data_IF_908670077683
#
_entry.id   IF_908670077683
#
_cell.length_a   1.000
_cell.length_b   1.000
_cell.length_c   1.000
_cell.angle_alpha   90.00
_cell.angle_beta   90.00
_cell.angle_gamma   90.00
#
_symmetry.space_group_name_H-M   'P 1'
#
loop_
_entity.id
_entity.type
_entity.pdbx_description
1 polymer ?
#
# COMPACT_ATOMS: atom_id res chain seq x y z
N UNK A 1 8.64 -18.54 -23.19
CA UNK A 1 7.76 -17.16 -22.98
C UNK A 1 6.43 -17.98 -22.92
N UNK A 2 6.01 -18.97 -22.77
CA UNK A 2 4.36 -19.30 -22.60
C UNK A 2 3.45 -19.07 -21.68
N UNK A 3 4.28 -19.25 -20.10
CA UNK A 3 3.41 -19.07 -18.91
C UNK A 3 3.03 -17.81 -18.31
N UNK A 4 4.34 -16.76 -18.52
CA UNK A 4 3.70 -15.31 -18.42
C UNK A 4 2.52 -14.85 -19.08
N UNK A 5 2.63 -15.26 -20.78
CA UNK A 5 1.49 -15.09 -21.67
C UNK A 5 0.04 -15.42 -21.20
N UNK A 6 0.12 -16.41 -20.47
CA UNK A 6 -1.22 -17.10 -20.21
C UNK A 6 -1.29 -16.75 -18.47
N UNK A 7 -0.76 -16.68 -18.16
CA UNK A 7 -0.67 -15.62 -16.78
C UNK A 7 -1.65 -14.62 -17.46
N UNK A 8 -1.35 -13.37 -18.01
CA UNK A 8 -2.03 -12.54 -18.77
C UNK A 8 -3.56 -12.28 -19.26
N UNK A 9 -3.23 -13.62 -20.14
CA UNK A 9 -4.74 -13.74 -20.66
C UNK A 9 -5.62 -14.45 -19.72
N UNK A 10 -5.35 -15.30 -19.18
CA UNK A 10 -6.41 -15.59 -17.80
C UNK A 10 -6.41 -13.97 -16.52
N UNK A 11 -5.68 -13.85 -16.76
CA UNK A 11 -6.11 -12.13 -15.64
C UNK A 11 -6.87 -11.09 -16.57
N UNK A 12 -6.49 -11.05 -17.59
CA UNK A 12 -7.51 -10.54 -18.77
C UNK A 12 -8.83 -10.59 -18.90
N UNK A 13 -9.05 -11.86 -18.75
CA UNK A 13 -10.30 -12.86 -19.28
C UNK A 13 -11.10 -12.83 -17.80
N UNK A 14 -10.12 -12.56 -16.77
CA UNK A 14 -11.03 -12.36 -15.11
C UNK A 14 -11.32 -10.98 -14.41
N UNK A 15 -10.60 -9.79 -15.64
CA UNK A 15 -10.78 -8.87 -15.23
C UNK A 15 -12.99 -8.36 -16.55
N UNK A 16 -12.56 -8.63 -17.37
CA UNK A 16 -13.70 -8.36 -18.60
C UNK A 16 -14.61 -9.38 -18.12
N UNK A 17 -14.29 -10.93 -17.07
CA UNK A 17 -15.78 -11.65 -16.96
C UNK A 17 -16.49 -10.36 -15.15
N UNK A 18 -15.45 -9.70 -14.67
CA UNK A 18 -15.31 -9.35 -13.07
C UNK A 18 -16.22 -8.15 -13.91
N UNK A 19 -15.89 -7.50 -14.93
CA UNK A 19 -17.20 -5.98 -15.63
C UNK A 19 -17.96 -6.79 -16.09
N UNK A 20 -18.21 -7.50 -17.07
CA UNK A 20 -19.75 -8.01 -17.45
C UNK A 20 -20.44 -8.46 -16.04
N UNK A 21 -20.12 -8.97 -15.10
CA UNK A 21 -20.91 -9.76 -14.31
C UNK A 21 -21.47 -8.66 -13.35
N UNK A 22 -20.23 -7.17 -13.48
CA UNK A 22 -20.82 -6.03 -12.58
C UNK A 22 -20.85 -5.01 -13.25
N UNK A 23 -21.73 -4.86 -14.71
CA UNK A 23 -21.92 -3.58 -14.78
C UNK A 23 -22.00 -2.23 -14.50
N UNK A 24 -22.94 -1.97 -13.49
CA UNK A 24 -23.56 -0.69 -12.63
C UNK A 24 -22.81 -0.75 -11.33
N UNK A 25 -21.73 -1.36 -11.01
CA UNK A 25 -20.99 -1.10 -9.91
C UNK A 25 -19.86 -0.24 -9.95
N UNK A 26 -19.67 0.96 -10.54
CA UNK A 26 -18.90 1.47 -10.82
C UNK A 26 -18.60 2.80 -9.71
N UNK A 27 -19.56 3.28 -8.96
CA UNK A 27 -19.39 3.83 -7.61
C UNK A 27 -19.09 3.03 -6.84
N UNK A 28 -19.40 1.84 -6.34
CA UNK A 28 -18.90 1.08 -5.00
C UNK A 28 -17.75 0.59 -5.68
N UNK A 29 -17.01 0.44 -6.44
CA UNK A 29 -15.42 0.03 -7.29
C UNK A 29 -14.76 1.31 -7.08
N UNK A 30 -15.20 2.15 -7.74
CA UNK A 30 -14.34 3.54 -7.60
C UNK A 30 -14.68 4.34 -5.81
N UNK A 31 -14.93 3.86 -5.06
CA UNK A 31 -14.86 4.43 -4.13
C UNK A 31 -14.19 3.82 -3.13
N UNK A 32 -13.93 2.55 -3.47
CA UNK A 32 -13.00 1.40 -2.90
C UNK A 32 -11.58 1.26 -2.89
N UNK A 33 -11.50 1.94 -4.42
CA UNK A 33 -10.11 2.33 -5.21
C UNK A 33 -9.72 3.69 -4.20
N UNK A 34 -10.43 4.54 -4.24
CA UNK A 34 -10.05 5.77 -3.57
C UNK A 34 -9.64 6.14 -2.34
N UNK A 35 -10.47 5.39 -1.38
CA UNK A 35 -10.24 5.44 -0.03
C UNK A 35 -9.00 4.37 0.12
N UNK A 36 -8.60 2.97 -0.47
CA UNK A 36 -7.56 2.37 -0.26
C UNK A 36 -6.06 3.18 -1.14
N UNK A 37 -6.44 4.20 -1.68
CA UNK A 37 -5.29 5.08 -1.94
C UNK A 37 -4.13 5.13 -1.14
N UNK A 38 -2.66 5.04 -1.22
CA UNK A 38 -2.13 5.11 0.02
C UNK A 38 -1.58 6.59 0.30
N UNK A 39 -2.13 7.44 -0.74
CA UNK A 39 -2.56 8.79 -0.19
C UNK A 39 -3.24 9.29 0.32
N UNK A 40 -4.43 8.65 0.82
CA UNK A 40 -5.33 8.65 1.67
C UNK A 40 -4.92 8.48 2.99
N UNK A 41 -4.30 6.99 3.17
CA UNK A 41 -3.57 6.87 4.14
C UNK A 41 -2.61 8.26 5.42
N UNK A 42 -1.73 8.96 4.35
CA UNK A 42 -0.87 9.82 4.66
C UNK A 42 -1.92 10.79 5.17
N UNK A 43 -2.58 11.32 4.20
CA UNK A 43 -3.28 12.66 4.53
C UNK A 43 -4.59 13.07 5.70
N UNK A 44 -5.16 11.37 5.47
CA UNK A 44 -6.34 11.42 6.42
C UNK A 44 -6.31 10.18 7.26
N UNK A 45 -5.69 9.31 7.48
CA UNK A 45 -5.72 8.59 8.40
C UNK A 45 -4.71 8.82 9.29
N UNK A 46 -3.49 9.01 9.16
CA UNK A 46 -2.53 9.19 10.11
C UNK A 46 -2.87 10.77 10.92
N UNK A 47 -3.58 11.84 10.33
CA UNK A 47 -3.90 12.71 11.20
C UNK A 47 -4.96 12.50 12.26
N UNK A 48 -6.00 11.32 11.62
CA UNK A 48 -6.90 10.56 12.61
C UNK A 48 -6.79 9.92 13.84
N UNK A 49 -5.79 9.42 13.64
CA UNK A 49 -4.75 7.91 14.03
C UNK A 49 -3.83 9.31 15.33
N UNK A 50 -3.23 10.47 14.80
CA UNK A 50 -2.55 11.08 15.78
C UNK A 50 -3.43 11.53 17.15
N UNK A 51 -4.87 12.02 16.61
CA UNK A 51 -5.87 12.45 17.39
C UNK A 51 -5.91 11.13 18.58
N UNK A 52 -6.09 10.35 18.54
CA UNK A 52 -6.43 8.99 18.99
C UNK A 52 -5.36 8.15 20.34
N UNK A 53 -4.20 8.22 19.40
CA UNK A 53 -2.86 7.72 20.01
C UNK A 53 -1.90 7.36 18.66
N UNK A 54 -0.75 8.67 19.73
CA UNK A 54 0.56 8.82 18.77
C UNK A 54 1.57 7.84 17.93
N UNK A 55 1.67 6.76 18.77
CA UNK A 55 2.26 5.66 18.44
C UNK A 55 1.00 5.25 16.93
N UNK A 56 -0.19 4.62 17.02
CA UNK A 56 -0.81 4.51 16.03
C UNK A 56 -0.51 5.04 15.05
N UNK A 57 -0.38 6.39 14.97
CA UNK A 57 -0.64 7.43 13.73
C UNK A 57 0.99 7.02 13.14
N UNK A 58 2.07 7.00 14.33
CA UNK A 58 3.56 6.55 13.98
C UNK A 58 3.40 5.51 13.36
N UNK A 59 2.98 3.85 13.87
CA UNK A 59 2.94 2.49 13.09
C UNK A 59 2.36 2.69 11.70
N UNK A 60 1.25 3.34 11.46
CA UNK A 60 0.85 4.27 10.33
C UNK A 60 1.42 4.63 9.03
N UNK A 61 1.91 5.92 9.55
CA UNK A 61 2.83 6.12 8.75
C UNK A 61 4.01 5.53 8.21
N UNK A 62 4.63 4.93 9.36
CA UNK A 62 6.25 3.99 8.77
C UNK A 62 5.67 2.98 8.39
N UNK A 63 4.54 1.80 8.25
CA UNK A 63 4.10 1.48 7.97
C UNK A 63 3.55 1.59 6.16
N UNK A 64 2.87 2.68 5.91
CA UNK A 64 2.26 3.13 4.65
C UNK A 64 3.38 3.45 3.79
N UNK A 65 4.53 4.56 4.48
CA UNK A 65 5.64 4.76 4.05
C UNK A 65 6.73 3.58 3.50
N UNK A 66 6.90 2.55 3.99
CA UNK A 66 8.05 1.55 3.52
C UNK A 66 7.24 0.97 2.58
N UNK A 67 5.54 0.61 2.81
CA UNK A 67 4.84 -0.11 2.30
C UNK A 67 5.08 0.60 0.68
N UNK A 68 4.88 1.80 0.21
CA UNK A 68 5.18 2.63 -0.97
C UNK A 68 6.07 2.67 -1.21
N UNK A 69 7.39 2.78 -0.60
CA UNK A 69 8.75 2.75 -1.40
C UNK A 69 9.43 1.36 -1.51
N UNK A 70 9.11 0.30 -0.63
CA UNK A 70 9.24 -1.22 -1.46
C UNK A 70 8.53 -1.30 -2.83
N UNK A 71 7.22 -0.91 -2.72
CA UNK A 71 6.05 -0.77 -3.84
C UNK A 71 6.86 -0.53 -5.31
N UNK A 72 7.67 0.79 -5.25
CA UNK A 72 7.94 1.57 -5.58
C UNK A 72 9.31 0.96 -6.94
N UNK A 73 9.95 0.09 -5.55
CA UNK A 73 11.50 -0.14 -6.23
C UNK A 73 11.13 -1.82 -6.69
N UNK A 74 10.11 -2.15 -6.21
CA UNK A 74 10.11 -3.45 -6.47
C UNK A 74 8.71 -3.16 -8.24
N UNK A 75 8.48 -2.66 -8.33
CA UNK A 75 7.51 -1.82 -9.67
C UNK A 75 8.77 -1.74 -10.65
N UNK A 76 9.97 -1.22 -10.22
CA UNK A 76 11.34 -0.50 -11.40
C UNK A 76 11.83 -2.04 -11.19
N UNK A 77 11.87 -2.92 -10.35
CA UNK A 77 12.70 -4.30 -10.44
C UNK A 77 12.18 -5.51 -11.20
N UNK A 78 10.42 -5.16 -11.29
CA UNK A 78 9.57 -6.52 -11.83
C UNK A 78 9.29 -5.61 -13.33
N UNK A 79 8.99 -4.50 -13.82
CA UNK A 79 8.61 -4.03 -14.93
C UNK A 79 7.80 -4.61 -15.86
N UNK A 80 6.47 -5.18 -14.56
CA UNK A 80 5.35 -5.98 -15.13
C UNK A 80 4.16 -4.57 -15.94
N UNK A 81 3.59 -4.97 -16.95
CA UNK A 81 2.46 -4.67 -17.45
C UNK A 81 1.52 -4.60 -17.22
N UNK A 82 0.32 -3.28 -17.44
CA UNK A 82 -0.73 -3.32 -16.64
C UNK A 82 -2.16 -3.83 -17.48
N UNK A 83 -3.12 -4.02 -17.15
CA UNK A 83 -4.19 -4.97 -18.46
C UNK A 83 -4.37 -4.14 -19.19
N UNK A 84 -4.89 -3.08 -18.96
CA UNK A 84 -5.79 -2.22 -20.07
C UNK A 84 -4.56 -1.63 -21.53
N UNK A 85 -2.94 -1.56 -21.34
CA UNK A 85 -2.49 -1.61 -22.37
C UNK A 85 -1.58 -2.59 -22.56
N UNK A 86 -1.69 -3.61 -22.04
CA UNK A 86 -1.06 -5.34 -21.92
C UNK A 86 -2.41 -5.73 -23.37
N UNK A 87 -3.54 -5.59 -23.24
CA UNK A 87 -4.56 -6.08 -23.72
C UNK A 87 -4.45 -5.28 -25.39
N UNK A 88 -4.11 -4.34 -25.42
CA UNK A 88 -3.95 -3.28 -26.67
C UNK A 88 -2.63 -3.41 -27.30
N UNK A 89 -1.27 -3.65 -26.60
CA UNK A 89 -0.17 -4.06 -27.68
C UNK A 89 -0.37 -5.85 -27.98
N UNK A 90 -1.15 -6.45 -27.60
CA UNK A 90 -1.29 -8.03 -28.06
C UNK A 90 -2.27 -7.98 -28.93
N UNK A 91 -2.68 -6.95 -29.05
CA UNK A 91 -4.05 -7.15 -30.02
C UNK A 91 -3.25 -6.45 -31.66
N UNK A 92 -2.58 -5.51 -31.29
CA UNK A 92 -1.49 -5.14 -32.62
C UNK A 92 -0.79 -6.62 -33.08
N UNK A 93 -0.60 -7.47 -32.24
CA UNK A 93 -0.06 -8.52 -32.51
C UNK A 93 -1.20 -9.31 -33.19
N UNK A 94 -1.98 -9.29 -33.53
CA UNK A 94 -3.12 -9.98 -34.40
C UNK A 94 -3.39 -11.05 -33.45
N UNK A 95 -3.53 -11.37 -32.30
CA UNK A 95 -4.18 -12.47 -31.64
C UNK A 95 -5.10 -11.79 -31.01
N UNK A 96 -6.55 -12.32 -30.77
CA UNK A 96 -7.53 -12.51 -30.14
C UNK A 96 -7.31 -11.80 -28.39
N UNK A 97 -7.94 -10.75 -27.90
CA UNK A 97 -8.04 -10.32 -26.32
C UNK A 97 -9.64 -9.96 -26.26
N UNK A 98 -9.66 -10.37 -24.62
CA UNK A 98 -11.17 -9.40 -24.09
C UNK A 98 -11.33 -8.29 -24.31
N UNK A 99 -12.20 -7.96 -24.34
CA UNK A 99 -12.36 -6.53 -24.19
C UNK A 99 -12.17 -5.44 -22.97
N UNK A 100 -11.30 -5.24 -22.32
CA UNK A 100 -11.61 -4.46 -21.10
C UNK A 100 -11.98 -2.96 -21.17
N UNK A 101 -12.92 -2.67 -20.36
CA UNK A 101 -13.66 -1.43 -20.28
C UNK A 101 -12.15 -0.28 -19.53
N UNK A 102 -11.92 0.69 -20.02
CA UNK A 102 -11.36 1.63 -19.49
C UNK A 102 -12.78 3.32 -18.24
N UNK A 103 -11.65 3.18 -17.10
CA UNK A 103 -12.92 4.19 -16.43
C UNK A 103 -12.21 5.05 -16.08
N UNK A 104 -12.31 6.31 -15.56
CA UNK A 104 -11.68 7.35 -15.29
C UNK A 104 -10.16 7.43 -13.94
N UNK A 105 -10.37 5.72 -13.44
CA UNK A 105 -9.02 5.54 -12.38
C UNK A 105 -8.31 4.56 -13.23
N UNK A 106 -8.31 4.06 -14.35
CA UNK A 106 -7.66 2.90 -15.05
C UNK A 106 -6.70 4.06 -15.80
N UNK A 107 -5.95 5.30 -15.79
CA UNK A 107 -4.90 5.48 -16.47
C UNK A 107 -3.84 5.77 -15.48
N UNK A 108 -3.47 4.51 -14.86
CA UNK A 108 -2.24 4.68 -13.97
C UNK A 108 -0.67 4.79 -14.43
N UNK A 109 0.18 5.78 -14.34
CA UNK A 109 1.31 5.78 -15.23
C UNK A 109 2.53 5.04 -14.71
N UNK A 110 2.43 4.46 -13.41
CA UNK A 110 3.62 3.65 -12.81
C UNK A 110 3.18 2.31 -13.38
N UNK A 111 4.48 1.26 -13.17
CA UNK A 111 4.33 -0.47 -13.62
C UNK A 111 3.32 -0.94 -12.90
N UNK A 112 3.17 -2.14 -13.17
CA UNK A 112 1.97 -2.61 -13.37
C UNK A 112 2.49 -3.76 -11.59
N UNK A 113 3.41 -4.10 -11.58
CA UNK A 113 3.34 -5.40 -10.39
C UNK A 113 4.53 -4.82 -9.31
N UNK A 114 4.06 -5.16 -7.86
CA UNK A 114 3.12 -5.20 -6.98
C UNK A 114 1.82 -4.36 -7.46
N UNK A 115 0.62 -5.15 -6.96
CA UNK A 115 -0.32 -3.72 -7.24
C UNK A 115 -0.34 -2.79 -5.51
N UNK A 116 0.09 -1.86 -5.56
CA UNK A 116 0.32 -0.76 -4.73
C UNK A 116 -0.65 -0.51 -3.39
N UNK A 117 -1.73 -0.17 -4.35
CA UNK A 117 -3.22 0.00 -3.62
C UNK A 117 -3.56 -1.26 -2.45
N UNK A 118 -3.08 -2.74 -2.95
CA UNK A 118 -3.18 -4.13 -1.94
C UNK A 118 -2.34 -4.13 -1.02
N UNK A 119 -1.09 -3.56 -1.73
CA UNK A 119 -0.05 -3.52 -0.30
C UNK A 119 0.00 -2.63 0.73
N UNK A 120 -0.44 -1.51 0.15
CA UNK A 120 -0.43 -0.69 0.95
C UNK A 120 -1.79 -0.80 1.83
N UNK A 121 -3.00 -0.93 1.83
CA UNK A 121 -4.21 -1.22 2.63
C UNK A 121 -3.87 -2.46 3.20
N UNK A 122 -3.49 -3.58 2.70
CA UNK A 122 -2.72 -5.03 3.22
C UNK A 122 -1.62 -4.24 4.84
N UNK A 123 -0.91 -3.45 4.66
CA UNK A 123 0.13 -2.79 5.88
C UNK A 123 -0.54 -2.31 6.91
N UNK A 124 -1.36 -1.76 6.42
CA UNK A 124 -2.02 -0.23 7.11
C UNK A 124 -3.43 -0.85 7.88
N UNK A 125 -4.38 -2.42 7.31
CA UNK A 125 -4.99 -2.94 7.83
C UNK A 125 -4.56 -4.08 8.86
N UNK A 126 -3.23 -4.30 8.59
CA UNK A 126 -2.38 -4.89 9.70
C UNK A 126 -1.97 -3.98 10.68
N UNK A 127 -1.46 -2.98 10.60
CA UNK A 127 -1.15 -2.06 11.91
C UNK A 127 -2.44 -1.99 12.82
N UNK A 128 -3.73 -1.69 12.22
CA UNK A 128 -5.06 -1.46 12.69
C UNK A 128 -5.08 -2.84 13.91
N UNK A 129 -5.23 -3.69 13.26
CA UNK A 129 -5.08 -5.04 14.02
C UNK A 129 -4.33 -5.30 14.35
N UNK A 130 -3.44 -5.26 14.41
CA UNK A 130 -2.10 -5.23 15.78
C UNK A 130 -2.70 -4.12 16.77
N UNK A 131 -2.74 -3.07 16.73
CA UNK A 131 -3.28 -2.18 17.83
C UNK A 131 -4.63 -2.41 18.45
N UNK A 132 -5.72 -2.75 17.65
CA UNK A 132 -6.63 -3.56 17.96
C UNK A 132 -6.75 -4.49 18.95
N UNK A 133 -6.03 -5.75 18.48
CA UNK A 133 -5.44 -6.72 19.32
C UNK A 133 -4.50 -6.07 20.95
N UNK A 134 -3.60 -5.32 20.65
CA UNK A 134 -3.07 -4.96 21.58
C UNK A 134 -3.22 -4.04 22.35
N UNK A 135 -4.03 -3.25 22.50
CA UNK A 135 -4.67 -2.15 22.90
C UNK A 135 -5.85 -2.28 23.80
N UNK A 136 -6.72 -3.64 22.92
CA UNK A 136 -8.10 -3.36 22.93
C UNK A 136 -8.68 -4.75 23.65
N UNK A 137 -8.31 -6.01 22.77
CA UNK A 137 -8.48 -7.61 22.69
C UNK A 137 -7.71 -7.77 24.02
N UNK A 138 -6.02 -7.98 24.17
CA UNK A 138 -5.22 -8.46 25.00
C UNK A 138 -5.72 -7.63 26.74
N UNK A 139 -5.23 -6.60 26.44
CA UNK A 139 -5.56 -6.17 28.25
C UNK A 139 -7.09 -5.83 28.99
N UNK A 140 -8.15 -6.93 27.78
CA UNK A 140 -9.59 -6.55 28.75
C UNK A 140 -9.88 -7.92 29.26
N UNK A 141 -9.73 -7.93 30.60
CA UNK A 141 -9.59 -9.15 31.41
C UNK A 141 -11.03 -9.37 31.72
N UNK A 142 -12.20 -8.63 31.58
CA UNK A 142 -13.93 -8.66 31.16
C UNK A 142 -14.42 -10.29 30.53
N UNK A 143 -12.80 -9.94 29.26
CA UNK A 143 -13.08 -10.96 28.19
C UNK A 143 -12.37 -12.55 28.52
N UNK A 144 -13.20 -13.02 28.44
CA UNK A 144 -13.18 -14.85 28.26
C UNK A 144 -11.83 -14.78 26.91
N UNK A 145 -11.48 -16.33 27.15
CA UNK A 145 -10.48 -16.89 26.39
C UNK A 145 -10.86 -16.66 24.79
N UNK A 146 -12.15 -17.23 24.95
CA UNK A 146 -12.84 -18.25 24.36
C UNK A 146 -13.16 -16.53 22.98
N UNK A 147 -13.74 -15.52 23.87
CA UNK A 147 -14.15 -13.91 23.46
C UNK A 147 -12.67 -13.78 22.57
N UNK A 148 -12.12 -13.41 23.51
CA UNK A 148 -10.71 -12.94 22.65
C UNK A 148 -10.36 -13.79 21.62
N UNK A 149 -10.33 -14.84 21.25
CA UNK A 149 -9.71 -15.80 20.57
C UNK A 149 -10.85 -15.78 19.66
N UNK A 150 -12.20 -15.31 19.46
CA UNK A 150 -13.59 -14.80 18.48
C UNK A 150 -12.98 -13.68 17.63
N UNK A 151 -13.09 -11.99 18.84
CA UNK A 151 -12.42 -11.14 18.12
C UNK A 151 -11.21 -10.73 17.24
N UNK A 152 -10.08 -11.67 17.66
CA UNK A 152 -8.84 -12.24 17.00
C UNK A 152 -9.39 -12.91 15.89
N UNK A 153 -9.91 -13.96 15.53
CA UNK A 153 -10.37 -14.35 14.18
C UNK A 153 -11.37 -12.98 13.47
N UNK A 154 -12.12 -12.77 14.01
CA UNK A 154 -13.10 -11.12 13.52
C UNK A 154 -12.08 -10.69 12.57
N UNK A 155 -11.18 -10.41 13.39
CA UNK A 155 -9.89 -9.16 12.81
C UNK A 155 -9.26 -9.36 11.90
N UNK A 156 -8.73 -11.10 11.82
CA UNK A 156 -8.18 -11.11 10.28
C UNK A 156 -9.33 -11.51 9.59
N UNK A 157 -10.54 -12.19 9.59
CA UNK A 157 -11.26 -12.33 8.73
C UNK A 157 -11.38 -10.74 7.73
N UNK A 158 -11.81 -9.88 8.48
CA UNK A 158 -12.20 -8.52 8.68
C UNK A 158 -11.29 -7.87 6.96
N UNK A 159 -9.55 -8.12 7.84
CA UNK A 159 -8.71 -7.50 7.77
C UNK A 159 -8.38 -8.35 5.69
N UNK A 160 -8.82 -9.34 5.93
CA UNK A 160 -9.19 -10.30 4.41
C UNK A 160 -10.33 -10.33 3.89
N UNK A 161 -10.99 -9.90 4.23
CA UNK A 161 -12.54 -9.02 3.33
C UNK A 161 -11.75 -8.04 2.55
N UNK A 162 -11.27 -7.06 3.25
CA UNK A 162 -11.08 -5.52 3.19
C UNK A 162 -9.93 -5.65 2.04
N UNK A 163 -9.19 -6.48 1.70
CA UNK A 163 -8.63 -6.90 0.90
C UNK A 163 -8.65 -7.29 -0.23
N UNK A 164 -9.42 -8.48 -0.15
CA UNK A 164 -10.16 -8.55 -1.05
C UNK A 164 -11.14 -8.13 -1.82
N UNK A 165 -11.74 -6.76 -1.32
CA UNK A 165 -12.69 -5.80 -1.88
C UNK A 165 -11.78 -4.91 -2.88
N UNK A 166 -10.27 -4.36 -1.99
CA UNK A 166 -9.49 -3.68 -2.56
C UNK A 166 -8.84 -4.37 -3.84
N UNK A 167 -8.74 -5.39 -4.02
CA UNK A 167 -8.17 -6.35 -4.82
C UNK A 167 -8.94 -6.37 -5.92
N UNK A 168 -10.22 -6.53 -4.97
CA UNK A 168 -12.02 -6.86 -6.98
C UNK A 168 -11.59 -5.43 -7.21
N UNK A 169 -11.71 -4.02 -6.69
CA UNK A 169 -11.92 -2.99 -6.84
C UNK A 169 -10.50 -2.73 -8.30
N UNK A 170 -9.34 -2.90 -7.99
CA UNK A 170 -8.17 -2.90 -8.67
C UNK A 170 -8.43 -3.81 -10.35
N UNK A 171 -8.86 -4.92 -10.01
CA UNK A 171 -9.47 -5.84 -11.15
C UNK A 171 -10.40 -4.86 -11.89
N UNK A 172 -11.39 -4.45 -11.01
CA UNK A 172 -12.65 -3.99 -11.90
C UNK A 172 -12.32 -2.63 -12.59
N UNK A 173 -11.24 -1.71 -11.90
CA UNK A 173 -10.59 -0.72 -13.14
C UNK A 173 -9.49 -0.77 -13.96
N UNK A 174 -9.16 -2.30 -14.00
CA UNK A 174 -8.51 -2.49 -15.12
C UNK A 174 -7.26 -2.02 -14.88
N UNK A 175 -6.52 -1.96 -13.25
CA UNK A 175 -5.68 -1.48 -13.05
C UNK A 175 -4.03 -2.04 -12.72
N UNK A 176 -4.59 -3.71 -12.57
CA UNK A 176 -3.72 -4.70 -11.79
C UNK A 176 -4.21 -6.33 -12.41
N UNK A 177 -3.69 -6.75 -12.79
CA UNK A 177 -3.56 -8.46 -12.78
C UNK A 177 -4.24 -8.82 -11.47
N UNK A 178 -4.68 -10.16 -11.65
CA UNK A 178 -4.95 -10.63 -10.06
C UNK A 178 -3.60 -11.39 -9.73
N UNK A 179 -2.61 -11.08 -10.31
CA UNK A 179 -1.10 -12.26 -9.54
C UNK A 179 -0.91 -10.44 -9.28
N UNK A 180 -0.60 -9.90 -9.35
CA UNK A 180 -0.16 -8.59 -8.93
C UNK A 180 -1.18 -7.75 -7.87
N UNK A 181 -1.98 -8.51 -7.21
CA UNK A 181 -2.62 -8.39 -6.24
C UNK A 181 -2.62 -8.98 -5.36
N UNK A 182 -2.60 -10.08 -5.71
CA UNK A 182 -1.68 -11.53 -4.55
C UNK A 182 -0.30 -11.51 -3.65
N UNK A 183 0.69 -10.82 -5.13
CA UNK A 183 1.91 -10.08 -4.43
C UNK A 183 1.98 -9.10 -3.83
N UNK A 184 1.13 -8.38 -3.99
CA UNK A 184 0.53 -6.55 -2.96
C UNK A 184 0.27 -7.09 -1.81
N UNK A 185 -0.69 -8.04 -2.08
CA UNK A 185 -1.08 -8.79 -0.51
C UNK A 185 0.37 -9.40 0.26
N UNK A 186 1.10 -10.19 -0.12
CA UNK A 186 2.09 -10.77 0.28
C UNK A 186 3.25 -9.97 0.83
N UNK A 187 3.35 -8.89 0.40
CA UNK A 187 4.78 -7.85 0.33
C UNK A 187 3.74 -6.99 1.41
N UNK A 188 2.67 -6.20 1.06
CA UNK A 188 2.10 -5.26 2.28
C UNK A 188 1.84 -6.20 4.01
N UNK A 189 1.29 -7.81 3.61
CA UNK A 189 1.69 -8.32 4.98
C UNK A 189 2.71 -8.62 5.79
N UNK A 190 3.82 -8.47 4.93
CA UNK A 190 5.43 -8.86 5.20
C UNK A 190 6.03 -7.27 6.00
N UNK A 191 5.61 -6.34 5.04
CA UNK A 191 5.93 -5.20 5.82
C UNK A 191 5.37 -4.54 7.04
N UNK A 192 3.90 -4.91 7.04
CA UNK A 192 3.26 -4.96 8.56
C UNK A 192 3.56 -5.69 9.67
N UNK A 193 4.04 -6.84 9.29
CA UNK A 193 4.66 -7.99 9.97
C UNK A 193 5.94 -7.59 10.61
N UNK A 194 7.09 -7.10 9.52
CA UNK A 194 8.39 -6.96 10.02
C UNK A 194 8.07 -5.24 10.92
N UNK A 195 7.37 -4.16 10.14
CA UNK A 195 7.11 -3.01 11.57
C UNK A 195 6.84 -2.78 12.21
N UNK A 196 5.71 -3.58 12.74
CA UNK A 196 4.84 -3.10 13.94
C UNK A 196 4.46 -4.68 14.61
N UNK A 197 5.00 -5.82 14.08
CA UNK A 197 4.61 -7.08 15.28
C UNK A 197 5.52 -6.95 16.19
N UNK A 198 5.31 -6.82 17.40
CA UNK A 198 6.04 -7.21 18.42
C UNK A 198 7.14 -8.02 18.53
N UNK A 199 7.12 -9.19 18.29
CA UNK A 199 7.91 -10.43 18.18
C UNK A 199 8.86 -9.61 17.37
N UNK A 200 8.79 -8.80 16.51
CA UNK A 200 10.09 -8.25 15.05
C UNK A 200 10.94 -7.41 15.81
N UNK A 201 11.91 -7.92 15.79
CA UNK A 201 13.36 -7.31 15.91
C UNK A 201 13.39 -5.63 15.60
N UNK A 202 12.51 -5.57 14.27
CA UNK A 202 12.24 -4.09 13.48
C UNK A 202 11.68 -3.26 14.07
N UNK A 203 10.92 -3.65 14.60
CA UNK A 203 9.92 -2.86 15.52
C UNK A 203 10.30 -1.88 16.38
N UNK A 204 10.92 -2.71 16.94
CA UNK A 204 11.57 -2.16 18.29
C UNK A 204 13.23 -0.69 17.65
N UNK A 205 13.50 -1.62 16.60
CA UNK A 205 14.72 -1.03 15.95
C UNK A 205 14.19 0.34 15.72
N UNK A 206 13.08 0.39 15.10
CA UNK A 206 12.87 2.26 14.40
C UNK A 206 12.34 2.98 15.15
N UNK A 207 11.16 2.19 16.22
CA UNK A 207 10.88 3.12 17.49
C UNK A 207 11.37 3.96 18.40
N UNK A 208 13.02 3.06 18.94
CA UNK A 208 13.80 3.33 19.43
C UNK A 208 15.35 4.46 18.69
N UNK A 209 14.98 4.22 17.28
CA UNK A 209 15.94 5.08 16.59
C UNK A 209 15.89 6.25 17.06
N UNK A 210 17.68 6.89 17.20
CA UNK A 210 17.73 8.26 17.10
C UNK A 210 17.35 9.27 15.88
N UNK A 211 16.98 10.45 16.14
CA UNK A 211 16.87 11.21 14.89
C UNK A 211 17.90 11.06 13.66
N UNK A 212 19.26 11.35 14.43
CA UNK A 212 20.55 11.23 13.40
C UNK A 212 20.32 9.92 12.61
N UNK A 213 19.91 8.64 13.27
CA UNK A 213 20.19 7.83 12.48
C UNK A 213 19.26 7.19 11.54
N UNK A 214 17.73 7.82 12.00
CA UNK A 214 16.75 7.07 10.99
C UNK A 214 16.79 8.24 9.56
N UNK A 215 17.37 9.75 9.48
CA UNK A 215 18.04 10.97 9.30
C UNK A 215 19.01 9.94 7.92
N UNK A 216 20.37 9.74 8.16
CA UNK A 216 21.35 8.76 7.79
C UNK A 216 20.00 7.69 7.01
N UNK A 217 19.33 6.87 7.27
CA UNK A 217 18.89 5.93 6.46
C UNK A 217 17.88 6.53 5.54
N UNK A 218 17.07 7.26 5.83
CA UNK A 218 16.14 8.28 4.83
C UNK A 218 17.28 8.74 3.94
N UNK A 219 18.23 9.18 4.22
CA UNK A 219 18.95 9.36 2.90
C UNK A 219 19.58 8.41 2.33
N UNK A 220 20.22 7.94 2.53
CA UNK A 220 20.18 6.30 1.91
C UNK A 220 19.23 5.39 1.33
N UNK A 221 18.04 5.24 1.92
CA UNK A 221 16.83 4.57 1.44
C UNK A 221 16.64 6.24 -0.34
N UNK A 222 16.76 7.14 -0.17
CA UNK A 222 16.87 8.09 -1.35
C UNK A 222 17.39 8.07 -2.25
N UNK A 223 18.87 8.15 -1.59
CA UNK A 223 20.20 6.92 -2.27
C UNK A 223 20.32 6.12 -3.16
N UNK A 224 19.31 5.33 -2.82
CA UNK A 224 19.30 3.83 -3.52
C UNK A 224 18.35 4.11 -4.57
N UNK A 225 16.93 5.20 -4.13
CA UNK A 225 16.27 5.26 -5.77
C UNK A 225 16.72 5.95 -6.00
N UNK A 226 17.62 6.77 -6.32
CA UNK A 226 18.16 7.78 -7.27
C UNK A 226 19.11 6.81 -7.98
N UNK A 227 19.75 5.85 -7.45
CA UNK A 227 20.62 4.98 -8.00
C UNK A 227 19.66 3.84 -9.10
N UNK A 228 19.03 3.53 -8.31
CA UNK A 228 18.00 2.82 -9.43
C UNK A 228 17.57 3.65 -10.62
N UNK A 229 17.52 4.72 -10.60
CA UNK A 229 16.94 5.25 -11.74
C UNK A 229 18.17 5.38 -12.52
N UNK A 230 19.08 5.32 -12.54
CA UNK A 230 20.03 6.10 -13.11
C UNK A 230 20.79 4.86 -13.68
N UNK A 231 21.01 3.57 -13.02
CA UNK A 231 21.10 2.27 -13.03
C UNK A 231 19.90 1.77 -14.10
N UNK A 232 18.91 1.48 -14.45
CA UNK A 232 18.09 1.15 -15.16
C UNK A 232 18.32 1.96 -16.50
N UNK A 233 18.42 3.27 -16.76
CA UNK A 233 19.26 4.50 -17.36
C UNK A 233 20.63 3.79 -18.30
N UNK A 234 21.63 3.23 -17.39
CA UNK A 234 22.99 2.78 -17.75
C UNK A 234 22.67 1.55 -18.30
N UNK A 235 21.38 0.45 -18.19
CA UNK A 235 21.20 -0.72 -18.87
C UNK A 235 20.20 -0.38 -20.39
N UNK A 236 20.28 0.51 -20.48
CA UNK A 236 19.71 1.11 -21.41
C UNK A 236 17.86 1.17 -21.26
N UNK A 237 17.34 0.43 -20.25
CA UNK A 237 16.24 0.77 -20.14
C UNK A 237 15.73 2.16 -19.63
N UNK A 238 14.56 2.45 -20.40
CA UNK A 238 14.22 3.95 -20.06
C UNK A 238 13.25 3.72 -18.64
N UNK A 239 13.93 4.73 -17.92
CA UNK A 239 13.09 4.39 -16.47
C UNK A 239 11.01 5.09 -16.75
N UNK A 240 10.60 5.65 -17.58
CA UNK A 240 9.85 6.03 -17.82
C UNK A 240 8.71 5.16 -19.04
N UNK A 241 9.14 4.21 -19.47
CA UNK A 241 8.48 3.41 -20.10
C UNK A 241 7.04 3.34 -20.17
N UNK A 242 6.99 2.82 -18.90
CA UNK A 242 5.35 2.53 -18.40
C UNK A 242 4.26 3.72 -18.43
N UNK A 243 5.12 5.05 -17.86
CA UNK A 243 4.54 6.26 -18.85
C UNK A 243 4.20 6.60 -20.18
N UNK A 244 4.71 6.36 -20.61
CA UNK A 244 4.98 6.20 -22.57
C UNK A 244 3.74 5.30 -23.09
N UNK A 245 3.26 4.64 -22.32
CA UNK A 245 2.18 3.45 -22.46
C UNK A 245 1.23 3.79 -21.58
N UNK A 246 1.38 5.01 -20.59
CA UNK A 246 0.03 5.06 -20.26
C UNK A 246 -0.33 6.18 -21.06
N UNK A 247 0.45 7.43 -21.81
CA UNK A 247 0.03 8.18 -22.60
C UNK A 247 -0.68 7.71 -24.34
N UNK A 248 0.09 6.28 -24.53
CA UNK A 248 -0.37 5.62 -25.85
C UNK A 248 -1.71 5.19 -25.56
N UNK A 249 -2.15 4.76 -24.58
CA UNK A 249 -3.53 3.71 -24.77
C UNK A 249 -4.49 3.96 -23.60
N UNK A 250 -4.23 5.21 -22.86
CA UNK A 250 -5.24 6.10 -22.39
C UNK A 250 -6.51 6.40 -23.14
N UNK A 251 -7.44 6.13 -22.90
CA UNK A 251 -8.25 6.32 -24.15
C UNK A 251 -8.92 8.36 -23.73
N UNK A 252 -8.72 8.26 -23.04
CA UNK A 252 -9.47 10.26 -22.65
C UNK A 252 -8.21 10.51 -22.00
N UNK A 253 -7.41 11.94 -22.08
CA UNK A 253 -6.28 12.22 -21.39
C UNK A 253 -6.56 12.89 -19.88
N UNK A 254 -8.05 13.26 -19.66
CA UNK A 254 -8.50 13.71 -17.81
C UNK A 254 -8.48 12.27 -17.28
N UNK A 255 -7.82 11.03 -17.98
CA UNK A 255 -8.21 9.89 -17.03
C UNK A 255 -6.34 9.25 -16.69
N UNK A 256 -5.47 10.42 -16.82
CA UNK A 256 -3.94 10.20 -16.51
C UNK A 256 -3.78 10.68 -15.12
N UNK A 257 -3.10 9.77 -14.37
CA UNK A 257 -2.90 10.03 -12.89
C UNK A 257 -1.30 10.42 -13.38
N UNK A 258 -0.73 11.43 -13.18
CA UNK A 258 0.92 11.89 -12.92
C UNK A 258 1.68 11.60 -11.81
N UNK A 259 0.23 12.01 -10.73
CA UNK A 259 0.74 11.71 -9.45
C UNK A 259 0.93 9.91 -8.86
N UNK A 260 0.38 9.08 -9.77
CA UNK A 260 1.30 7.82 -10.00
C UNK A 260 2.10 7.31 -10.43
N UNK A 261 3.39 8.27 -10.67
CA UNK A 261 5.00 7.76 -11.84
C UNK A 261 5.70 7.61 -10.48
N UNK A 262 6.48 6.34 -10.43
CA UNK A 262 7.10 6.10 -9.27
C UNK A 262 7.92 7.31 -8.99
N UNK A 263 8.40 8.77 -9.69
CA UNK A 263 8.96 9.80 -9.25
C UNK A 263 8.74 10.43 -7.90
N UNK A 264 6.81 11.22 -8.45
CA UNK A 264 6.41 11.19 -7.43
C UNK A 264 5.99 10.69 -5.97
N UNK A 265 5.57 9.25 -5.81
CA UNK A 265 5.74 8.87 -4.83
C UNK A 265 7.45 8.69 -4.14
N UNK A 266 8.31 8.23 -4.81
CA UNK A 266 9.25 8.47 -3.78
C UNK A 266 10.13 10.10 -3.56
N UNK A 267 9.69 11.22 -3.78
CA UNK A 267 9.62 12.19 -3.26
C UNK A 267 8.92 12.46 -2.36
N UNK A 268 7.26 12.17 -2.31
CA UNK A 268 6.91 11.87 -1.41
C UNK A 268 7.28 11.13 0.30
N UNK A 269 7.98 10.15 -0.37
CA UNK A 269 8.03 8.92 0.45
C UNK A 269 9.33 9.84 1.36
N UNK A 270 10.18 10.17 0.45
CA UNK A 270 11.52 11.03 1.52
C UNK A 270 11.37 12.00 2.33
N UNK A 271 10.30 12.30 1.59
CA UNK A 271 9.46 13.68 2.44
C UNK A 271 9.60 13.20 4.05
N UNK A 272 8.35 11.62 3.71
CA UNK A 272 7.87 11.52 4.83
C UNK A 272 9.00 10.61 5.83
N UNK A 273 9.56 10.15 5.64
CA UNK A 273 10.95 9.32 6.06
C UNK A 273 11.69 10.41 7.19
N UNK A 274 11.89 11.37 6.34
CA UNK A 274 12.65 12.16 7.20
C UNK A 274 11.52 13.34 8.39
N UNK A 275 10.47 13.04 7.98
CA UNK A 275 9.43 13.51 8.95
C UNK A 275 9.24 12.65 9.97
N UNK A 276 9.43 11.37 10.07
CA UNK A 276 9.85 10.04 11.03
C UNK A 276 10.97 10.20 11.68
N UNK A 277 12.34 10.61 11.26
CA UNK A 277 13.49 11.07 11.33
C UNK A 277 13.37 12.06 12.09
N UNK A 278 12.70 13.52 11.83
CA UNK A 278 13.01 14.10 12.91
C UNK A 278 11.80 14.43 14.33
N UNK A 279 11.31 13.45 14.24
CA UNK A 279 10.04 12.92 15.17
C UNK A 279 10.78 11.82 16.53
N UNK A 280 11.66 11.11 16.06
CA UNK A 280 11.92 9.86 16.23
C UNK A 280 13.16 10.97 17.65
N UNK A 281 13.25 9.64 18.48
CA UNK A 281 12.88 8.50 19.09
C UNK A 281 11.46 8.55 19.44
N UNK A 282 10.50 8.05 18.73
CA UNK A 282 8.97 8.10 18.93
C UNK A 282 8.89 6.78 20.50
N UNK A 283 9.72 6.41 20.76
CA UNK A 283 9.13 5.56 21.96
C UNK A 283 9.13 6.89 23.44
N UNK A 284 9.96 7.92 23.23
CA UNK A 284 10.22 9.14 24.31
C UNK A 284 9.04 9.58 24.47
N UNK A 285 7.90 9.66 23.17
CA UNK A 285 6.52 9.96 23.32
C UNK A 285 5.64 9.57 23.66
N UNK A 286 5.79 8.20 23.65
CA UNK A 286 5.22 6.63 24.33
C UNK A 286 5.07 7.21 25.93
N UNK A 287 6.65 7.32 26.59
CA UNK A 287 6.36 7.58 27.82
C UNK A 287 5.98 9.30 28.49
N UNK A 288 6.16 10.16 27.83
CA UNK A 288 5.32 11.52 28.05
C UNK A 288 3.57 11.01 28.08
N UNK A 289 3.32 10.54 26.86
CA UNK A 289 1.60 10.08 27.16
C UNK A 289 1.92 9.32 28.42
N UNK A 290 2.05 7.81 28.83
CA UNK A 290 1.92 7.39 29.62
C UNK A 290 1.83 8.24 31.28
N UNK A 291 2.61 9.10 30.95
CA UNK A 291 2.99 10.24 32.35
C UNK A 291 1.97 10.92 32.76
N UNK A 292 1.25 11.39 31.53
CA UNK A 292 0.44 12.26 31.51
C UNK A 292 -1.23 11.73 31.46
N UNK A 293 -1.13 10.52 31.16
CA UNK A 293 -2.05 9.80 31.04
C UNK A 293 -2.38 9.59 32.75
N UNK A 294 -1.43 8.67 33.30
CA UNK A 294 -1.17 8.46 35.26
C UNK A 294 -1.62 10.08 35.95
N UNK A 295 -0.83 10.80 35.37
CA UNK A 295 -1.51 12.13 36.04
C UNK A 295 -2.80 12.75 36.28
N UNK A 296 -3.36 12.31 34.64
CA UNK A 296 -4.59 12.54 34.65
C UNK A 296 -5.83 11.89 35.31
N UNK A 297 -5.23 10.41 35.37
CA UNK A 297 -6.34 9.60 35.83
C UNK A 297 -6.04 9.73 37.70
N UNK A 298 -5.40 10.55 37.94
CA UNK A 298 -4.82 10.33 39.33
C UNK A 298 -5.34 11.65 40.11
N UNK A 299 -5.74 12.95 39.26
CA UNK A 299 -6.34 14.12 39.29
C UNK A 299 -7.85 13.84 39.35
N UNK A 300 -8.40 12.81 38.27
CA UNK A 300 -9.60 13.13 38.44
C UNK A 300 -10.23 11.23 38.23
N UNK A 301 -10.73 10.92 39.63
CA UNK A 301 -10.98 9.46 39.68
C UNK A 301 -12.45 9.16 39.00
N UNK A 302 -12.55 8.34 38.38
CA UNK A 302 -13.76 8.14 37.89
C UNK A 302 -15.24 7.86 39.54
#
# INVERSE_FOLDING_TARGET
>A
MSVTRELYKFGASSIASLQSRLPNSDGFFFTITKVSDPAYAFSVLVPLAAGIHTLLAADLLVASLVAEWSNTLLKWLLMEDRPYWWVREVELTGLRTPTLRQTPLTCETGPGSPSGHVMGATAVMYVLREWIEHYYIIPHEDLSDKKKRALNLLSWTFLIWAVVFVSLSRLYVATHFPHQCVLGFFFGLMVGRLLVCKTSAWTWWWRRGSWKRLLCISALLTSISISAYWFQRALGIDPQWSVRLAFKWCEHAEYLHVDTTPLYSLVRDSGAAIGVALSSPVHSLLHLERIVQSTINSHWPP
#
